data_IF_080351600807
#
_entry.id   IF_080351600807
#
_cell.length_a   1.000
_cell.length_b   1.000
_cell.length_c   1.000
_cell.angle_alpha   90.00
_cell.angle_beta   90.00
_cell.angle_gamma   90.00
#
_symmetry.space_group_name_H-M   'P 1'
#
loop_
_entity.id
_entity.type
_entity.pdbx_description
1 polymer ?
#
# COMPACT_ATOMS: atom_id res chain seq x y z
N UNK A 1 -21.25 -19.85 -26.50
CA UNK A 1 -19.61 -19.33 -26.23
C UNK A 1 -19.39 -17.91 -26.31
N UNK A 2 -19.99 -17.00 -25.38
CA UNK A 2 -19.86 -15.56 -25.69
C UNK A 2 -18.91 -14.65 -25.12
N UNK A 3 -18.03 -14.38 -26.10
CA UNK A 3 -17.08 -13.32 -25.92
C UNK A 3 -17.19 -12.26 -24.95
N UNK A 4 -16.61 -12.73 -23.67
CA UNK A 4 -17.20 -11.16 -22.45
C UNK A 4 -16.05 -11.31 -21.60
N UNK A 5 -14.87 -12.10 -21.43
CA UNK A 5 -14.46 -12.11 -20.64
C UNK A 5 -12.61 -11.56 -21.07
N UNK A 6 -12.53 -10.45 -21.29
CA UNK A 6 -11.48 -9.59 -21.30
C UNK A 6 -11.32 -8.35 -20.71
N UNK A 7 -12.30 -8.20 -19.57
CA UNK A 7 -11.77 -7.13 -18.57
C UNK A 7 -10.68 -7.29 -17.85
N UNK A 8 -10.00 -5.53 -18.88
CA UNK A 8 -8.35 -5.68 -18.20
C UNK A 8 -7.99 -6.58 -17.43
N UNK A 9 -7.19 -7.62 -17.56
CA UNK A 9 -6.06 -7.71 -16.61
C UNK A 9 -5.06 -6.96 -16.21
N UNK A 10 -5.47 -6.40 -14.58
CA UNK A 10 -4.96 -5.68 -14.89
C UNK A 10 -3.04 -6.18 -14.50
N UNK A 11 -2.21 -5.62 -15.85
CA UNK A 11 -0.95 -6.10 -16.27
C UNK A 11 -0.54 -5.73 -15.10
N UNK A 12 0.80 -6.73 -14.48
CA UNK A 12 2.00 -6.37 -13.86
C UNK A 12 3.03 -6.25 -14.97
N UNK A 13 2.98 -5.64 -16.35
CA UNK A 13 3.89 -5.12 -17.14
C UNK A 13 4.62 -4.08 -17.13
N UNK A 14 3.87 -3.10 -16.49
CA UNK A 14 5.00 -1.78 -16.00
C UNK A 14 5.67 -2.02 -14.41
N UNK A 15 5.26 -2.78 -14.05
CA UNK A 15 5.83 -2.93 -12.37
C UNK A 15 6.90 -4.36 -12.95
N UNK A 16 6.80 -5.22 -13.97
CA UNK A 16 7.76 -6.38 -14.24
C UNK A 16 8.84 -4.75 -14.62
N UNK A 17 8.74 -4.16 -16.01
CA UNK A 17 9.56 -3.64 -16.33
C UNK A 17 10.56 -2.59 -15.59
N UNK A 18 9.96 -2.38 -14.48
CA UNK A 18 10.73 -1.40 -13.77
C UNK A 18 11.93 -1.90 -12.29
N UNK A 19 11.72 -3.48 -13.12
CA UNK A 19 12.77 -4.42 -11.86
C UNK A 19 13.51 -4.90 -12.56
N UNK A 20 14.34 -4.40 -11.95
CA UNK A 20 15.81 -5.89 -12.21
C UNK A 20 15.54 -6.95 -11.28
N UNK A 21 15.14 -7.73 -11.00
CA UNK A 21 14.77 -9.16 -10.65
C UNK A 21 16.27 -9.99 -10.44
N UNK A 22 17.35 -10.12 -10.99
CA UNK A 22 18.66 -10.16 -10.81
C UNK A 22 19.33 -9.48 -9.66
N UNK A 23 18.63 -8.42 -9.68
CA UNK A 23 19.15 -7.66 -8.59
C UNK A 23 17.88 -7.18 -7.34
N UNK A 24 17.33 -6.89 -7.55
CA UNK A 24 16.03 -6.90 -5.94
C UNK A 24 15.29 -8.07 -5.69
N UNK A 25 15.88 -8.22 -4.23
CA UNK A 25 14.71 -9.29 -3.77
C UNK A 25 13.21 -9.03 -3.73
N UNK A 26 13.03 -7.61 -4.48
CA UNK A 26 11.34 -8.18 -4.56
C UNK A 26 10.59 -9.49 -5.55
N UNK A 27 9.94 -9.78 -5.41
CA UNK A 27 8.89 -10.90 -5.70
C UNK A 27 8.33 -10.57 -7.32
N UNK A 28 8.75 -11.76 -8.16
CA UNK A 28 8.16 -11.64 -9.79
C UNK A 28 6.70 -11.49 -9.81
N UNK A 29 6.11 -12.30 -8.97
CA UNK A 29 4.72 -12.16 -8.86
C UNK A 29 4.18 -14.31 -8.71
N UNK A 30 3.39 -14.55 -8.12
CA UNK A 30 3.12 -15.58 -8.20
C UNK A 30 1.01 -15.32 -8.14
N UNK A 31 0.65 -16.35 -8.64
CA UNK A 31 -0.65 -17.16 -8.01
C UNK A 31 -1.87 -16.98 -7.10
N UNK A 32 -1.77 -16.05 -6.02
CA UNK A 32 -2.41 -16.23 -4.75
C UNK A 32 -4.02 -16.46 -5.03
N UNK A 33 -4.95 -17.43 -4.76
CA UNK A 33 -6.22 -17.58 -4.68
C UNK A 33 -6.61 -17.25 -3.32
N UNK A 34 -7.12 -15.74 -3.00
CA UNK A 34 -7.83 -15.79 -1.50
C UNK A 34 -9.51 -15.33 -2.12
N UNK A 35 -10.08 -15.72 -1.29
CA UNK A 35 -11.23 -15.41 -0.73
C UNK A 35 -11.83 -14.50 -0.55
N UNK A 36 -10.82 -13.71 0.78
CA UNK A 36 -11.04 -12.41 0.91
C UNK A 36 -9.88 -11.76 0.28
N UNK A 37 -10.57 -10.34 0.42
CA UNK A 37 -9.44 -9.35 -0.24
C UNK A 37 -8.71 -8.52 0.16
N UNK A 38 -6.83 -8.43 0.47
CA UNK A 38 -6.13 -7.56 1.56
C UNK A 38 -6.11 -6.58 0.62
N UNK A 39 -5.86 -6.32 1.77
CA UNK A 39 -5.12 -4.45 1.78
C UNK A 39 -3.53 -4.78 2.84
N UNK A 40 -2.83 -3.84 2.20
CA UNK A 40 -1.24 -3.51 3.20
C UNK A 40 -1.18 -2.25 2.83
N UNK A 41 -0.28 -2.33 3.84
CA UNK A 41 0.38 -0.26 4.08
C UNK A 41 1.60 -0.40 4.46
N UNK A 42 2.76 -0.44 2.95
CA UNK A 42 3.97 -0.64 3.26
C UNK A 42 4.26 0.88 3.66
N UNK A 43 5.54 0.88 4.89
CA UNK A 43 6.40 2.20 5.21
C UNK A 43 7.47 2.62 4.60
N UNK A 44 7.90 2.86 3.60
CA UNK A 44 8.71 2.99 2.82
C UNK A 44 9.78 4.16 3.09
N UNK A 45 11.00 3.70 3.14
CA UNK A 45 12.19 5.34 2.99
C UNK A 45 13.22 5.05 2.70
N UNK A 46 12.30 5.36 0.74
CA UNK A 46 13.35 5.23 -0.07
C UNK A 46 13.85 7.03 0.08
N UNK A 47 14.06 7.90 -1.25
CA UNK A 47 14.92 9.31 -1.32
C UNK A 47 13.55 10.13 -0.41
N UNK A 48 12.21 10.14 -0.06
CA UNK A 48 11.71 10.28 0.73
C UNK A 48 11.00 9.52 1.80
N UNK A 49 10.52 9.93 2.73
CA UNK A 49 9.73 8.62 3.44
C UNK A 49 7.93 8.85 3.11
N UNK A 50 7.72 7.80 2.68
CA UNK A 50 5.80 7.77 2.26
C UNK A 50 5.59 6.40 2.23
N UNK A 51 4.25 6.40 2.42
CA UNK A 51 3.62 5.09 2.77
C UNK A 51 2.94 4.67 1.34
N UNK A 52 2.97 3.13 0.86
CA UNK A 52 2.24 2.57 0.05
C UNK A 52 1.25 2.02 0.43
N UNK A 53 0.11 2.42 0.04
CA UNK A 53 -1.13 2.09 0.17
C UNK A 53 -2.07 1.22 -1.07
N UNK A 54 -2.24 -0.15 -0.53
CA UNK A 54 -2.83 -1.34 -1.61
C UNK A 54 -3.91 -1.97 -1.51
N UNK A 55 -4.19 -2.11 -2.12
CA UNK A 55 -5.95 -2.91 -2.28
C UNK A 55 -5.60 -4.21 -3.61
N UNK A 56 -6.06 -4.97 -3.40
CA UNK A 56 -5.87 -6.52 -3.73
C UNK A 56 -7.78 -6.21 -4.60
N UNK A 57 -7.69 -6.05 -5.80
CA UNK A 57 -8.45 -6.31 -7.03
C UNK A 57 -8.22 -6.97 -8.27
N UNK A 58 -8.66 -7.78 -9.12
CA UNK A 58 -8.45 -8.41 -10.24
C UNK A 58 -7.20 -8.75 -10.00
N UNK A 59 -6.60 -9.90 -9.32
CA UNK A 59 -5.09 -10.63 -9.19
C UNK A 59 -4.32 -9.51 -8.72
N UNK A 60 -4.07 -8.62 -8.49
CA UNK A 60 -2.94 -7.51 -8.52
C UNK A 60 -2.88 -6.23 -6.92
N UNK A 61 -2.15 -5.91 -6.63
CA UNK A 61 -2.27 -5.11 -5.80
C UNK A 61 -2.43 -3.54 -6.15
N UNK A 62 -3.54 -2.92 -6.28
CA UNK A 62 -3.42 -1.76 -6.76
C UNK A 62 -2.85 -0.64 -5.51
N UNK A 63 -2.49 0.95 -6.68
CA UNK A 63 -1.31 0.82 -4.97
C UNK A 63 -1.36 2.64 -5.38
N UNK A 64 -0.97 3.04 -4.26
CA UNK A 64 -0.95 4.23 -3.99
C UNK A 64 0.14 5.01 -3.33
N UNK A 65 0.83 5.63 -3.54
CA UNK A 65 1.98 6.14 -2.64
C UNK A 65 1.56 7.60 -1.67
N UNK A 66 1.77 7.15 -0.99
CA UNK A 66 0.48 8.67 0.45
C UNK A 66 2.15 9.40 1.07
N UNK A 67 2.40 10.19 0.91
CA UNK A 67 3.68 10.76 1.05
C UNK A 67 3.46 11.14 3.12
N UNK A 68 2.24 11.64 3.13
CA UNK A 68 2.32 11.49 5.01
C UNK A 68 1.86 10.64 5.75
N UNK A 69 1.31 9.44 4.68
CA UNK A 69 0.73 8.35 5.52
C UNK A 69 -0.47 8.25 5.40
N UNK A 70 -1.09 7.25 5.88
CA UNK A 70 -2.80 7.41 6.10
C UNK A 70 -3.15 8.05 7.44
N UNK A 71 -4.16 9.00 7.78
CA UNK A 71 -4.53 9.58 9.30
C UNK A 71 -5.94 9.25 9.46
N UNK A 72 -5.61 8.95 10.80
CA UNK A 72 -7.77 8.15 11.30
C UNK A 72 -8.48 9.65 11.87
N UNK A 73 -7.93 10.83 11.13
CA UNK A 73 -8.51 12.09 11.20
C UNK A 73 -9.18 12.19 10.07
N UNK A 74 -10.86 12.09 10.67
CA UNK A 74 -12.11 12.34 9.40
C UNK A 74 -11.79 13.81 8.94
N UNK A 75 -10.97 14.62 9.42
CA UNK A 75 -11.14 16.06 8.92
C UNK A 75 -9.32 16.31 7.97
N UNK A 76 -9.03 15.16 8.11
CA UNK A 76 -7.57 14.96 7.09
C UNK A 76 -7.95 14.30 5.63
N UNK A 77 -7.20 15.57 4.83
CA UNK A 77 -7.27 14.82 3.14
C UNK A 77 -6.27 14.42 2.93
N UNK A 78 -5.39 12.98 2.64
CA UNK A 78 -4.34 12.63 2.81
C UNK A 78 -3.89 12.37 1.16
N UNK A 79 -3.14 13.10 0.42
CA UNK A 79 -2.57 12.96 -0.87
C UNK A 79 -2.47 11.46 -0.94
N UNK A 80 -3.19 10.49 -2.21
CA UNK A 80 -2.27 9.44 -2.61
C UNK A 80 -2.43 9.25 -3.78
N UNK A 81 -1.16 9.15 -4.56
CA UNK A 81 -0.71 8.90 -5.96
C UNK A 81 -0.70 7.60 -6.49
N UNK A 82 -1.58 7.27 -7.69
CA UNK A 82 -1.61 6.28 -7.96
C UNK A 82 -0.44 5.96 -8.46
N UNK A 83 0.14 4.68 -8.21
CA UNK A 83 1.18 3.94 -8.65
C UNK A 83 1.24 2.55 -9.80
N UNK A 84 1.96 1.89 -10.41
CA UNK A 84 1.60 0.88 -10.97
C UNK A 84 1.40 -0.29 -10.01
N UNK A 85 0.30 -1.16 -10.56
CA UNK A 85 -0.22 -2.16 -9.69
C UNK A 85 1.57 -3.57 -9.45
N UNK A 86 0.85 -4.10 -8.31
CA UNK A 86 2.10 -4.45 -7.27
C UNK A 86 1.23 -6.19 -7.59
N UNK A 87 2.67 -7.26 -7.95
CA UNK A 87 2.19 -8.90 -7.24
C UNK A 87 1.61 -9.00 -5.94
N UNK A 88 0.52 -9.94 -5.74
CA UNK A 88 -0.17 -9.85 -4.66
C UNK A 88 1.24 -10.86 -3.39
N UNK A 89 2.48 -11.46 -3.79
CA UNK A 89 3.15 -11.51 -3.00
C UNK A 89 3.89 -10.58 -2.00
N UNK A 90 3.88 -9.26 -3.29
CA UNK A 90 4.26 -8.02 -2.40
C UNK A 90 3.95 -7.38 -1.40
N UNK A 91 2.47 -7.87 -1.01
CA UNK A 91 2.13 -7.51 0.13
C UNK A 91 2.77 -7.53 1.70
N UNK A 92 3.91 -8.91 1.71
CA UNK A 92 4.48 -9.58 2.61
C UNK A 92 6.09 -9.14 2.50
N UNK A 93 6.03 -8.32 1.66
CA UNK A 93 7.57 -7.65 1.32
C UNK A 93 7.91 -6.75 1.97
N UNK A 94 9.10 -7.09 2.77
CA UNK A 94 9.63 -6.42 4.26
C UNK A 94 10.90 -6.43 3.83
N UNK A 95 12.01 -5.57 3.51
CA UNK A 95 13.48 -6.03 3.58
C UNK A 95 14.09 -4.41 2.98
N UNK A 96 15.01 -4.86 2.25
CA UNK A 96 16.24 -3.63 1.25
C UNK A 96 15.37 -3.80 0.05
N UNK A 97 15.50 -2.35 -0.25
CA UNK A 97 15.40 -2.06 -2.61
C UNK A 97 16.62 -1.61 -2.36
N UNK A 98 17.44 -1.90 -3.49
CA UNK A 98 19.17 -1.71 -3.32
C UNK A 98 18.99 -0.20 -3.99
N UNK A 99 19.88 0.66 -3.16
CA UNK A 99 20.05 2.11 -4.31
C UNK A 99 20.37 2.15 -5.45
N UNK A 100 19.28 2.90 -5.87
CA UNK A 100 19.62 2.85 -7.49
C UNK A 100 18.83 2.25 -8.00
N UNK A 101 18.19 1.03 -7.56
CA UNK A 101 16.76 0.85 -8.27
C UNK A 101 15.44 1.41 -7.99
N UNK A 102 14.67 0.95 -8.87
CA UNK A 102 13.48 1.85 -8.82
C UNK A 102 12.69 1.39 -7.78
N UNK A 103 12.86 2.41 -6.71
CA UNK A 103 11.87 2.26 -5.14
C UNK A 103 13.15 2.07 -4.43
N UNK A 104 14.35 2.28 -5.00
CA UNK A 104 15.27 2.13 -3.45
C UNK A 104 15.34 2.60 -2.26
N UNK A 105 15.29 1.44 -1.31
CA UNK A 105 15.39 2.29 0.43
C UNK A 105 15.01 1.01 1.05
N UNK A 106 14.35 1.52 2.32
CA UNK A 106 14.11 0.34 3.28
C UNK A 106 12.61 0.21 3.39
N UNK A 107 11.71 -1.39 3.05
CA UNK A 107 10.52 -1.21 2.96
C UNK A 107 9.96 -1.91 4.27
N UNK A 108 8.68 -1.39 4.82
CA UNK A 108 8.36 -2.42 6.25
C UNK A 108 6.80 -2.33 6.09
N UNK A 109 6.96 -3.95 6.17
CA UNK A 109 5.32 -4.13 6.05
C UNK A 109 4.41 -3.14 7.21
N UNK A 110 4.13 -2.12 7.68
CA UNK A 110 3.40 -0.96 8.25
C UNK A 110 2.03 -1.26 8.91
N UNK A 111 1.11 -2.28 7.94
CA UNK A 111 -0.22 -2.79 8.54
C UNK A 111 -0.25 -3.67 7.25
N UNK A 112 -1.63 -4.65 7.45
CA UNK A 112 -1.81 -5.59 6.74
C UNK A 112 -3.05 -6.55 6.88
N UNK A 113 -4.21 -6.73 6.46
CA UNK A 113 -5.85 -7.03 6.24
C UNK A 113 -6.48 -7.60 5.21
N UNK A 114 -7.64 -7.56 5.81
CA UNK A 114 -8.61 -7.54 4.81
C UNK A 114 -9.28 -6.17 4.96
N UNK A 115 -9.93 -5.80 3.18
CA UNK A 115 -10.80 -5.30 3.24
C UNK A 115 -12.04 -5.43 2.59
N UNK A 116 -13.28 -4.75 2.43
CA UNK A 116 -14.78 -5.04 1.83
C UNK A 116 -14.55 -3.68 1.51
N UNK A 117 -15.60 -3.25 0.09
CA UNK A 117 -16.26 -2.67 -0.47
C UNK A 117 -17.33 -2.47 -0.65
N UNK A 118 -17.81 -1.06 -0.19
CA UNK A 118 -19.18 -0.63 0.80
C UNK A 118 -19.97 -0.07 -0.81
N UNK A 119 -21.21 -0.78 -0.79
CA UNK A 119 -21.72 -1.09 -1.75
C UNK A 119 -21.98 -2.31 -2.95
N UNK A 120 -22.84 -1.71 -3.94
CA UNK A 120 -23.09 -3.31 -4.54
C UNK A 120 -22.25 -3.15 -6.18
N UNK A 121 -21.12 -2.05 -6.23
CA UNK A 121 -20.22 -1.77 -7.46
C UNK A 121 -18.89 -2.36 -7.33
N UNK A 122 -18.58 -2.87 -8.53
CA UNK A 122 -17.45 -3.48 -8.39
C UNK A 122 -16.20 -2.97 -8.10
N UNK A 123 -14.75 -3.37 -8.06
CA UNK A 123 -13.54 -2.55 -7.70
C UNK A 123 -13.27 -1.57 -8.41
N UNK A 124 -13.46 -2.28 -10.68
CA UNK A 124 -13.25 -1.77 -11.45
C UNK A 124 -14.44 -0.56 -11.54
N UNK A 125 -15.63 -0.63 -11.59
CA UNK A 125 -16.66 0.50 -11.42
C UNK A 125 -16.53 1.56 -10.50
N UNK A 126 -16.27 1.20 -9.45
CA UNK A 126 -15.27 1.94 -8.15
C UNK A 126 -14.17 2.75 -8.83
N UNK A 127 -13.20 2.35 -9.22
CA UNK A 127 -12.11 2.96 -9.71
C UNK A 127 -12.08 3.43 -10.93
N UNK A 128 -13.36 3.61 -11.96
CA UNK A 128 -13.20 4.58 -12.96
C UNK A 128 -14.25 5.72 -12.52
N UNK A 129 -15.03 5.28 -11.43
CA UNK A 129 -15.74 6.15 -11.09
C UNK A 129 -15.15 6.77 -10.73
N UNK A 130 -13.60 7.26 -10.15
CA UNK A 130 -12.91 7.94 -9.42
C UNK A 130 -13.47 7.90 -7.13
N UNK A 131 -14.12 7.22 -7.10
CA UNK A 131 -14.32 7.26 -5.99
C UNK A 131 -14.53 5.90 -5.25
N UNK A 132 -13.46 5.07 -4.19
CA UNK A 132 -13.60 4.17 -3.72
C UNK A 132 -14.11 4.27 -2.44
N UNK A 133 -15.40 3.13 -2.33
CA UNK A 133 -15.56 3.62 -0.33
C UNK A 133 -15.53 2.14 -0.11
N UNK A 134 -14.72 2.15 1.40
CA UNK A 134 -14.09 0.51 2.04
C UNK A 134 -14.12 0.12 3.22
N UNK A 135 -14.58 -0.47 3.49
CA UNK A 135 -14.08 -0.90 5.64
C UNK A 135 -12.71 -1.62 5.15
N UNK A 136 -11.74 -1.53 6.17
CA UNK A 136 -10.57 -2.33 6.54
C UNK A 136 -10.60 -2.95 8.20
N UNK A 137 -10.48 -3.97 7.48
CA UNK A 137 -10.31 -4.99 8.94
C UNK A 137 -8.25 -5.11 9.18
N UNK A 138 -7.08 -4.28 9.66
CA UNK A 138 -6.61 -4.16 9.91
C UNK A 138 -5.99 -4.71 10.97
N UNK A 139 -4.27 -4.12 11.66
CA UNK A 139 -3.83 -4.15 12.95
C UNK A 139 -4.19 -3.16 13.49
N UNK A 140 -3.97 -1.86 12.56
CA UNK A 140 -3.78 -0.25 12.45
C UNK A 140 -5.03 0.10 12.07
N UNK A 141 -5.33 0.07 11.17
CA UNK A 141 -6.41 1.00 10.51
C UNK A 141 -7.62 0.07 9.90
N UNK A 142 -8.53 0.76 10.79
CA UNK A 142 -10.21 -0.33 11.20
C UNK A 142 -10.96 0.40 10.54
N UNK A 143 -12.36 0.05 9.53
CA UNK A 143 -13.21 1.38 9.72
C UNK A 143 -13.47 1.61 8.04
N UNK A 144 -14.59 2.28 8.16
CA UNK A 144 -14.61 3.01 6.67
C UNK A 144 -13.65 4.33 6.14
N UNK A 145 -13.48 4.19 5.42
CA UNK A 145 -12.36 4.91 4.41
C UNK A 145 -12.90 5.48 2.96
N UNK A 146 -12.26 5.98 2.03
CA UNK A 146 -12.38 6.75 1.00
C UNK A 146 -11.07 6.82 0.26
N UNK A 147 -11.50 6.62 -0.96
CA UNK A 147 -10.37 7.72 -2.07
C UNK A 147 -11.32 8.04 -2.87
N UNK A 148 -10.92 8.73 -3.12
CA UNK A 148 -11.47 10.41 -4.33
C UNK A 148 -10.30 10.27 -5.44
N UNK A 149 -10.86 10.39 -6.61
CA UNK A 149 -9.82 10.81 -7.92
C UNK A 149 -10.11 12.15 -8.12
N UNK A 150 -8.83 13.28 -7.75
CA UNK A 150 -8.82 14.73 -7.96
C UNK A 150 -8.29 15.12 -9.31
N UNK A 151 -7.58 14.10 -10.27
CA UNK A 151 -7.25 14.32 -11.65
C UNK A 151 -6.50 13.60 -12.36
N UNK A 152 -5.88 12.73 -13.04
CA UNK A 152 -4.81 12.34 -13.55
C UNK A 152 -4.82 10.82 -12.44
N UNK A 153 -3.18 10.96 -12.14
CA UNK A 153 -3.19 10.38 -10.54
C UNK A 153 -3.61 10.17 -9.81
N UNK A 154 -3.58 12.08 -9.65
CA UNK A 154 -4.15 12.49 -8.35
C UNK A 154 -5.43 11.48 -7.57
N UNK A 155 -5.23 11.29 -6.46
CA UNK A 155 -6.17 10.63 -5.49
C UNK A 155 -6.08 11.63 -4.05
N UNK A 156 -7.41 11.12 -3.50
CA UNK A 156 -7.16 11.71 -1.37
C UNK A 156 -7.82 10.36 -1.01
N UNK A 157 -6.72 10.14 -0.04
CA UNK A 157 -7.47 9.14 0.97
C UNK A 157 -7.92 9.66 2.40
N UNK A 158 -8.92 9.41 2.61
CA UNK A 158 -9.98 9.91 3.88
C UNK A 158 -10.00 9.24 4.70
N UNK A 159 -10.33 9.13 6.18
CA UNK A 159 -10.87 8.34 7.12
C UNK A 159 -12.40 8.72 7.11
N UNK A 160 -13.31 7.89 6.70
CA UNK A 160 -14.81 7.96 7.33
C UNK A 160 -15.21 8.41 8.94
N UNK A 161 -15.92 9.26 9.41
CA UNK A 161 -16.73 9.22 10.51
C UNK A 161 -17.07 7.90 11.02
N UNK A 162 -16.49 7.28 11.85
CA UNK A 162 -17.35 5.84 12.69
C UNK A 162 -16.36 5.87 14.12
N UNK A 163 -16.80 4.75 14.67
CA UNK A 163 -15.72 4.05 16.06
C UNK A 163 -14.40 4.29 15.92
N UNK A 164 -14.03 3.69 14.73
CA UNK A 164 -12.18 3.77 14.48
C UNK A 164 -11.92 5.06 13.97
N UNK A 165 -12.56 5.93 14.09
CA UNK A 165 -11.80 7.43 13.93
C UNK A 165 -11.34 7.99 14.93
N UNK A 166 -10.42 9.12 14.97
CA UNK A 166 -9.09 9.37 15.93
C UNK A 166 -8.22 10.51 15.49
N UNK A 167 -8.27 11.59 16.57
CA UNK A 167 -7.33 12.59 16.16
C UNK A 167 -5.40 12.04 16.64
N UNK A 168 -5.51 10.53 16.60
CA UNK A 168 -4.43 10.05 16.90
C UNK A 168 -3.66 10.25 15.97
N UNK A 169 -2.22 10.33 16.14
CA UNK A 169 -1.10 10.33 15.11
C UNK A 169 -0.80 8.78 15.18
N UNK A 170 -1.53 7.49 13.85
CA UNK A 170 -0.94 6.36 14.04
C UNK A 170 0.18 6.15 13.78
N UNK A 171 1.01 6.99 12.61
CA UNK A 171 2.07 7.02 12.58
C UNK A 171 2.85 6.65 13.26
N UNK A 172 2.87 7.33 14.19
CA UNK A 172 3.76 7.74 15.04
C UNK A 172 3.25 6.79 16.89
N UNK A 173 2.60 6.89 16.91
CA UNK A 173 1.97 6.10 17.84
C UNK A 173 1.94 4.05 17.86
N UNK A 174 1.81 3.78 16.51
CA UNK A 174 1.88 2.65 16.18
C UNK A 174 3.01 2.69 15.05
N UNK A 175 4.39 2.67 15.13
CA UNK A 175 5.61 3.29 14.07
C UNK A 175 6.05 1.90 13.54
N UNK A 176 5.93 0.78 14.44
CA UNK A 176 6.56 -1.03 14.17
C UNK A 176 5.77 -1.18 13.17
N UNK A 177 6.91 -2.97 11.91
CA UNK A 177 6.42 -3.32 11.26
C UNK A 177 5.54 -4.56 11.79
N UNK A 178 3.99 -4.77 10.93
CA UNK A 178 3.15 -6.05 11.69
C UNK A 178 3.44 -7.24 11.89
N UNK A 179 4.95 -7.54 10.66
CA UNK A 179 5.10 -8.66 10.68
C UNK A 179 6.40 -9.26 11.78
N UNK A 180 7.43 -8.08 11.87
CA UNK A 180 8.35 -8.80 12.40
C UNK A 180 9.02 -7.58 13.97
N UNK A 181 7.73 -6.43 14.08
CA UNK A 181 8.22 -5.32 15.19
C UNK A 181 9.09 -5.17 14.84
N UNK A 182 9.93 -4.93 13.89
CA UNK A 182 11.09 -3.59 13.67
C UNK A 182 10.95 -2.66 13.28
N UNK A 183 11.31 -1.82 13.99
CA UNK A 183 11.20 -0.01 13.15
C UNK A 183 12.64 -0.28 12.06
N UNK A 184 11.95 0.63 11.13
CA UNK A 184 13.07 0.87 9.72
C UNK A 184 14.37 0.87 10.05
N UNK A 185 14.99 1.30 10.79
CA UNK A 185 16.73 1.07 11.00
C UNK A 185 16.64 -0.23 11.67
N UNK A 186 16.04 -1.40 11.81
CA UNK A 186 15.88 -2.52 12.88
C UNK A 186 15.86 -3.32 11.41
N UNK A 187 14.90 -3.55 10.58
CA UNK A 187 15.08 -3.82 9.55
C UNK A 187 16.32 -3.57 8.41
N UNK A 188 16.41 -2.37 8.57
CA UNK A 188 17.31 -1.86 7.39
C UNK A 188 19.11 -2.59 7.77
N UNK A 189 19.27 -2.84 9.69
CA UNK A 189 20.30 -3.66 9.30
C UNK A 189 20.11 -4.83 9.40
N UNK A 190 19.37 -5.24 9.41
CA UNK A 190 18.77 -7.14 9.43
C UNK A 190 19.17 -7.73 8.17
N UNK A 191 18.92 -6.88 6.89
CA UNK A 191 18.29 -6.59 5.59
C UNK A 191 19.95 -6.17 4.93
N UNK A 192 20.94 -5.53 5.64
CA UNK A 192 22.06 -4.74 4.65
C UNK A 192 21.62 -3.88 4.24
N UNK A 193 20.98 -2.67 4.83
CA UNK A 193 20.49 -1.62 3.95
C UNK A 193 20.96 0.00 5.08
N UNK A 194 21.14 0.62 4.52
CA UNK A 194 21.84 2.33 5.13
C UNK A 194 20.85 2.08 6.20
N UNK A 195 21.72 2.14 7.73
CA UNK A 195 20.57 1.92 8.77
C UNK A 195 20.34 3.95 8.74
N UNK A 196 21.33 4.31 8.27
CA UNK A 196 20.80 5.87 9.05
C UNK A 196 19.81 6.53 8.51
N UNK A 197 20.34 6.54 7.04
CA UNK A 197 19.02 6.65 5.94
C UNK A 197 17.50 6.06 6.72
N UNK A 198 17.28 4.46 7.07
CA UNK A 198 16.37 4.30 7.38
C UNK A 198 15.70 4.58 8.55
N UNK A 199 16.93 5.19 9.80
CA UNK A 199 16.40 6.14 10.83
C UNK A 199 15.72 7.06 11.11
N UNK A 200 15.99 7.85 10.02
CA UNK A 200 14.86 9.39 9.56
C UNK A 200 13.65 8.85 9.30
N UNK A 201 13.26 7.51 9.13
CA UNK A 201 11.57 7.34 9.03
C UNK A 201 10.91 6.92 10.65
N UNK A 202 11.67 6.37 11.27
CA UNK A 202 11.67 5.91 12.61
C UNK A 202 11.30 6.90 13.39
N UNK A 203 10.47 7.04 14.30
CA UNK A 203 9.84 8.37 15.79
C UNK A 203 10.99 8.66 16.36
N UNK A 204 11.25 9.49 16.40
CA UNK A 204 12.31 10.08 17.78
C UNK A 204 12.56 9.69 18.88
#
# INVERSE_FOLDING_TARGET
MTAATSARRRSLSEYRRKRDFATTPEPKGGRRKSTARLFVVQKHRATALHYDFRLEAGGVLVSWAVPKGPSLNPAEKRLAMAVEDHPLDYARFEGVIPEGEYGGGTVMVWDIGTYELEGDETFEAAMRRGRIVFTLHGKKLRGGWTLVRTGGRKWLLMKRRDRSASETDIASAKPRSVLSRRLLAGIARDEGGDIAKAATGDPE
#
